data_IF_992593059714
#
_entry.id   IF_992593059714
#
_cell.length_a   1.000
_cell.length_b   1.000
_cell.length_c   1.000
_cell.angle_alpha   90.00
_cell.angle_beta   90.00
_cell.angle_gamma   90.00
#
_symmetry.space_group_name_H-M   'P 1'
#
loop_
_entity.id
_entity.type
_entity.pdbx_description
1 polymer ?
#
# COMPACT_ATOMS: atom_id res chain seq x y z
N UNK A 1 7.33 -5.13 27.00
CA UNK A 1 8.62 -6.03 26.84
C UNK A 1 9.13 -5.64 25.51
N UNK A 2 10.68 -5.28 25.27
CA UNK A 2 10.93 -5.17 24.05
C UNK A 2 11.03 -6.47 23.40
N UNK A 3 10.66 -7.17 22.39
CA UNK A 3 10.17 -8.56 21.97
C UNK A 3 11.17 -8.37 20.26
N UNK A 4 11.06 -7.70 20.02
CA UNK A 4 12.32 -7.68 18.73
C UNK A 4 12.88 -6.11 18.46
N UNK A 5 13.93 -5.94 17.82
CA UNK A 5 14.48 -4.79 17.56
C UNK A 5 15.25 -4.74 16.24
N UNK A 6 14.94 -4.07 15.29
CA UNK A 6 15.57 -3.28 14.11
C UNK A 6 16.83 -3.39 14.48
N UNK A 7 17.80 -3.60 13.31
CA UNK A 7 19.39 -3.74 13.54
C UNK A 7 19.73 -1.91 13.83
N UNK A 8 20.37 -1.60 14.49
CA UNK A 8 21.36 -0.44 14.29
C UNK A 8 21.98 -0.01 13.01
N UNK A 9 21.54 0.85 11.99
CA UNK A 9 21.31 1.46 10.92
C UNK A 9 21.94 2.68 11.23
N UNK A 10 23.09 2.49 10.14
CA UNK A 10 24.02 4.05 10.17
C UNK A 10 23.46 4.69 9.22
N UNK A 11 23.26 6.28 9.62
CA UNK A 11 22.35 6.67 8.59
C UNK A 11 23.62 8.31 8.44
N UNK A 12 23.39 8.59 7.33
CA UNK A 12 23.45 10.13 7.28
C UNK A 12 23.52 11.17 8.60
N UNK A 13 24.40 12.23 8.75
CA UNK A 13 23.55 13.21 9.66
C UNK A 13 22.50 14.05 9.20
N UNK A 14 22.23 14.24 8.20
CA UNK A 14 21.75 15.13 7.12
C UNK A 14 20.13 14.48 7.04
N UNK A 15 19.99 13.00 6.95
CA UNK A 15 18.73 12.69 7.06
C UNK A 15 18.45 12.28 7.92
N UNK A 16 19.08 12.05 9.47
CA UNK A 16 18.67 12.42 10.63
C UNK A 16 18.47 13.52 10.96
N UNK A 17 18.63 14.45 10.53
CA UNK A 17 18.48 16.21 11.05
C UNK A 17 17.20 15.89 10.43
N UNK A 18 16.71 16.13 8.94
CA UNK A 18 15.78 16.14 8.55
C UNK A 18 14.60 15.11 9.26
N UNK A 19 15.02 14.01 9.26
CA UNK A 19 13.80 13.23 9.90
C UNK A 19 13.43 13.76 11.46
N UNK A 20 14.14 14.10 12.28
CA UNK A 20 13.78 15.30 13.72
C UNK A 20 12.79 16.36 13.74
N UNK A 21 13.68 16.91 12.66
CA UNK A 21 13.06 18.45 12.33
C UNK A 21 11.25 17.53 11.66
N UNK A 22 10.61 16.91 11.23
CA UNK A 22 9.75 16.44 10.72
C UNK A 22 8.61 15.77 11.62
N UNK A 23 8.89 14.98 12.30
CA UNK A 23 8.24 14.35 13.71
C UNK A 23 6.98 15.29 13.98
N UNK A 24 5.78 14.67 14.11
CA UNK A 24 4.87 14.49 14.59
C UNK A 24 4.96 15.58 16.48
N UNK A 25 4.05 16.07 16.76
CA UNK A 25 3.98 16.62 18.25
C UNK A 25 4.16 14.94 18.84
N UNK A 26 4.98 15.06 20.06
CA UNK A 26 4.87 13.78 21.06
C UNK A 26 5.42 12.44 20.05
N UNK A 27 6.18 12.74 18.99
CA UNK A 27 6.62 11.63 17.72
C UNK A 27 7.86 11.25 18.43
N UNK A 28 8.25 9.93 18.43
CA UNK A 28 9.96 9.93 18.94
C UNK A 28 10.25 9.20 17.58
N UNK A 29 11.73 9.16 17.07
CA UNK A 29 12.41 8.77 15.74
C UNK A 29 12.20 7.35 15.79
N UNK A 30 12.14 6.73 17.04
CA UNK A 30 11.69 5.13 16.79
C UNK A 30 10.51 4.71 16.51
N UNK A 31 9.42 5.57 16.63
CA UNK A 31 8.05 5.70 16.52
C UNK A 31 8.16 5.75 14.99
N UNK A 32 8.57 6.90 14.37
CA UNK A 32 8.38 7.17 13.04
C UNK A 32 9.29 5.92 12.39
N UNK A 33 10.40 5.18 12.71
CA UNK A 33 11.25 4.36 12.14
C UNK A 33 10.16 3.25 11.92
N UNK A 34 9.70 2.83 12.78
CA UNK A 34 8.70 1.78 13.39
C UNK A 34 7.71 1.89 11.99
N UNK A 35 6.84 3.20 12.24
CA UNK A 35 6.21 2.86 11.74
C UNK A 35 6.51 3.29 9.45
N UNK A 36 7.45 3.65 9.29
CA UNK A 36 8.06 4.24 7.77
C UNK A 36 8.43 2.22 7.67
N UNK A 37 9.24 1.12 8.36
CA UNK A 37 9.14 0.04 8.12
C UNK A 37 7.83 -0.79 8.31
N UNK A 38 6.90 -0.60 8.89
CA UNK A 38 5.50 -1.42 8.83
C UNK A 38 5.47 -1.06 7.43
N UNK A 39 5.04 0.25 7.48
CA UNK A 39 4.31 0.70 5.67
C UNK A 39 5.28 0.42 4.45
N UNK A 40 6.41 -0.35 4.53
CA UNK A 40 7.36 -0.22 3.02
C UNK A 40 7.21 -1.73 3.84
N UNK A 41 7.40 -2.72 4.70
CA UNK A 41 6.66 -3.82 4.43
C UNK A 41 5.13 -4.44 3.80
N UNK A 42 4.16 -3.41 4.31
CA UNK A 42 2.77 -3.89 3.39
C UNK A 42 2.87 -3.42 1.82
N UNK A 43 3.83 -2.33 2.15
CA UNK A 43 4.22 -2.09 0.66
C UNK A 43 4.07 -3.34 -0.67
N UNK A 44 5.54 -3.57 -0.05
CA UNK A 44 6.15 -4.89 -0.66
C UNK A 44 5.57 -5.69 -0.67
N UNK A 45 4.39 -6.69 0.11
CA UNK A 45 3.74 -7.52 0.51
C UNK A 45 2.66 -7.41 -0.40
N UNK A 46 1.88 -6.35 -0.71
CA UNK A 46 0.96 -5.66 -1.72
C UNK A 46 1.50 -6.18 -3.06
N UNK A 47 2.96 -5.64 -3.46
CA UNK A 47 3.24 -5.87 -4.62
C UNK A 47 3.29 -7.21 -4.92
N UNK A 48 3.96 -8.11 -4.26
CA UNK A 48 4.04 -9.13 -5.02
C UNK A 48 2.78 -9.98 -4.94
N UNK A 49 1.92 -9.55 -3.67
CA UNK A 49 0.69 -10.24 -4.15
C UNK A 49 0.00 -10.08 -5.09
N UNK A 50 0.12 -8.51 -5.53
CA UNK A 50 -0.80 -8.40 -6.99
C UNK A 50 -0.16 -8.81 -7.85
N UNK A 51 1.08 -9.63 -8.25
CA UNK A 51 1.83 -10.21 -9.11
C UNK A 51 1.21 -11.20 -8.79
N UNK A 52 1.85 -12.17 -8.25
CA UNK A 52 1.38 -13.38 -7.93
C UNK A 52 -0.06 -13.64 -8.20
N UNK A 53 -1.21 -13.25 -8.26
CA UNK A 53 -2.57 -13.06 -7.88
C UNK A 53 -2.89 -12.82 -9.88
N UNK A 54 -1.79 -11.73 -10.41
CA UNK A 54 -2.06 -11.36 -11.44
C UNK A 54 -1.48 -13.04 -12.75
N UNK A 55 -0.50 -13.27 -12.43
CA UNK A 55 0.30 -14.55 -13.27
C UNK A 55 -0.49 -15.74 -12.44
N UNK A 56 -1.50 -16.26 -11.96
CA UNK A 56 -1.90 -16.86 -11.49
C UNK A 56 -4.07 -17.04 -12.46
N UNK A 57 -4.00 -15.68 -12.38
CA UNK A 57 -5.56 -14.95 -13.28
C UNK A 57 -4.85 -15.31 -14.56
N UNK A 58 -3.59 -15.19 -15.05
CA UNK A 58 -3.41 -15.43 -16.72
C UNK A 58 -3.56 -16.56 -16.57
N UNK A 59 -2.39 -17.98 -15.70
CA UNK A 59 -2.41 -19.12 -16.12
C UNK A 59 -4.02 -19.96 -16.49
N UNK A 60 -4.55 -19.26 -15.42
CA UNK A 60 -6.36 -19.73 -14.92
C UNK A 60 -7.36 -19.60 -16.53
N UNK A 61 -7.14 -18.20 -17.48
CA UNK A 61 -7.19 -17.31 -18.09
C UNK A 61 -6.92 -18.40 -19.40
N UNK A 62 -5.45 -18.67 -19.45
CA UNK A 62 -5.34 -19.75 -20.26
C UNK A 62 -5.37 -21.42 -20.84
N UNK A 63 -6.01 -21.87 -19.32
CA UNK A 63 -6.42 -23.04 -19.09
C UNK A 63 -8.08 -23.02 -19.97
N UNK A 64 -8.82 -21.97 -19.32
CA UNK A 64 -10.55 -22.50 -19.49
C UNK A 64 -10.96 -21.27 -20.38
N UNK A 65 -10.05 -20.77 -21.56
CA UNK A 65 -10.68 -19.63 -22.15
C UNK A 65 -10.93 -18.82 -22.13
N UNK A 66 -11.38 -18.53 -20.69
CA UNK A 66 -12.30 -17.76 -20.31
C UNK A 66 -11.40 -16.03 -19.50
N UNK A 67 -11.96 -15.30 -20.89
CA UNK A 67 -11.47 -13.83 -21.02
C UNK A 67 -12.39 -12.64 -20.89
N UNK A 68 -12.23 -11.89 -20.59
CA UNK A 68 -12.90 -10.51 -20.49
C UNK A 68 -12.20 -9.49 -21.28
N UNK A 69 -13.28 -8.44 -22.29
CA UNK A 69 -12.86 -7.65 -22.85
C UNK A 69 -12.50 -6.34 -22.10
N UNK A 70 -11.31 -5.69 -22.29
CA UNK A 70 -10.75 -4.24 -21.63
C UNK A 70 -11.61 -3.38 -21.22
N UNK A 71 -12.47 -3.05 -22.46
CA UNK A 71 -13.72 -2.06 -22.01
C UNK A 71 -15.02 -2.09 -21.05
N UNK A 72 -14.97 -3.96 -21.08
CA UNK A 72 -16.40 -4.35 -19.86
C UNK A 72 -15.83 -4.31 -18.61
N UNK A 73 -14.46 -4.46 -18.45
CA UNK A 73 -13.89 -4.18 -16.91
C UNK A 73 -13.44 -2.65 -17.14
N UNK A 74 -13.16 -1.61 -17.57
CA UNK A 74 -13.13 -0.35 -17.33
C UNK A 74 -14.64 0.19 -16.75
N UNK A 75 -14.92 0.30 -17.92
CA UNK A 75 -17.04 0.27 -17.68
C UNK A 75 -17.33 0.08 -16.33
N UNK A 76 -16.76 -1.15 -15.95
CA UNK A 76 -17.60 -1.39 -14.33
C UNK A 76 -16.50 -0.85 -13.29
N UNK A 77 -15.60 -0.98 -13.51
CA UNK A 77 -14.42 -0.37 -12.48
C UNK A 77 -15.13 1.53 -12.74
N UNK A 78 -15.15 2.47 -13.59
CA UNK A 78 -15.75 3.35 -13.94
C UNK A 78 -17.33 3.78 -12.72
N UNK A 79 -18.15 2.53 -12.96
CA UNK A 79 -19.18 2.34 -12.79
C UNK A 79 -19.17 2.24 -10.84
N UNK A 80 -18.40 1.77 -10.31
CA UNK A 80 -17.83 1.08 -8.78
C UNK A 80 -17.40 2.81 -8.25
N UNK A 81 -16.60 3.57 -8.59
CA UNK A 81 -15.80 4.45 -9.00
C UNK A 81 -17.15 5.77 -8.39
N UNK A 82 -17.66 5.82 -8.99
CA UNK A 82 -18.94 6.67 -9.32
C UNK A 82 -20.15 6.69 -8.05
N UNK A 83 -20.13 5.13 -8.14
CA UNK A 83 -20.91 4.34 -6.56
C UNK A 83 -20.11 5.06 -5.42
N UNK A 84 -18.98 4.45 -5.74
CA UNK A 84 -18.05 5.15 -4.15
C UNK A 84 -17.79 6.89 -3.56
N UNK A 85 -18.11 7.65 -5.58
CA UNK A 85 -18.04 9.15 -4.32
C UNK A 85 -19.36 9.57 -4.53
N UNK A 86 -20.40 8.85 -4.73
CA UNK A 86 -22.23 9.39 -4.59
C UNK A 86 -21.49 8.94 -2.75
N UNK A 87 -21.43 7.68 -2.32
CA UNK A 87 -21.57 7.26 -1.26
C UNK A 87 -20.66 8.30 -0.29
N UNK A 88 -19.41 8.38 -0.82
CA UNK A 88 -18.58 9.35 0.05
C UNK A 88 -19.13 10.91 0.07
N UNK A 89 -19.95 11.70 -0.83
CA UNK A 89 -20.92 12.76 -1.04
C UNK A 89 -21.45 13.09 -0.16
N UNK A 90 -22.54 11.49 -0.07
CA UNK A 90 -23.55 11.61 1.28
C UNK A 90 -23.45 11.52 2.65
N UNK A 91 -22.50 10.87 2.95
CA UNK A 91 -22.08 10.74 3.79
C UNK A 91 -21.57 12.18 4.81
N UNK A 92 -20.83 12.84 3.67
CA UNK A 92 -21.13 14.20 4.15
C UNK A 92 -21.88 15.50 4.44
N UNK A 93 -22.78 15.32 4.17
CA UNK A 93 -24.01 15.62 4.58
C UNK A 93 -24.87 15.30 5.89
#
# INVERSE_FOLDING_TARGET
>A
MKTATLPSVRVQPALREEVQALLGEHETLSEFVETAVRENVQRRRNQLEFAARGIASLESAKRTDSYVEADAVLDTLVRKLNVAKLKRAAGKR
#
